data_IF_724305092692
#
_entry.id   IF_724305092692
#
_cell.length_a   1.000
_cell.length_b   1.000
_cell.length_c   1.000
_cell.angle_alpha   90.00
_cell.angle_beta   90.00
_cell.angle_gamma   90.00
#
_symmetry.space_group_name_H-M   'P 1'
#
loop_
_entity.id
_entity.type
_entity.pdbx_description
1 polymer ?
#
# COMPACT_ATOMS: atom_id res chain seq x y z
N UNK A 1 -30.19 -3.28 43.43
CA UNK A 1 -29.40 -3.01 42.82
C UNK A 1 -28.63 -4.08 41.85
N UNK A 2 -29.14 -4.65 40.93
CA UNK A 2 -28.71 -5.93 40.31
C UNK A 2 -27.09 -5.68 38.79
N UNK A 3 -26.40 -5.74 39.12
CA UNK A 3 -25.63 -5.06 38.08
C UNK A 3 -26.06 -6.53 37.05
N UNK A 4 -25.71 -5.83 35.84
CA UNK A 4 -25.62 -6.37 34.62
C UNK A 4 -24.83 -6.92 33.85
N UNK A 5 -24.85 -8.41 33.76
CA UNK A 5 -23.21 -9.03 33.33
C UNK A 5 -22.79 -8.27 32.00
N UNK A 6 -21.45 -7.81 32.42
CA UNK A 6 -21.09 -7.15 30.87
C UNK A 6 -20.80 -8.79 29.50
N UNK A 7 -21.54 -8.74 29.08
CA UNK A 7 -21.18 -9.75 28.18
C UNK A 7 -19.74 -9.53 26.84
N UNK A 8 -18.68 -9.92 27.04
CA UNK A 8 -17.12 -9.81 26.98
C UNK A 8 -17.92 -9.84 25.12
N UNK A 9 -18.52 -9.29 23.88
CA UNK A 9 -18.22 -9.54 22.87
C UNK A 9 -16.61 -9.53 22.44
N UNK A 10 -16.62 -10.90 21.92
CA UNK A 10 -15.15 -10.82 21.19
C UNK A 10 -15.36 -10.15 19.67
N UNK A 11 -14.79 -8.75 19.52
CA UNK A 11 -14.61 -8.62 17.79
C UNK A 11 -14.12 -9.68 17.24
N UNK A 12 -15.03 -9.92 15.76
CA UNK A 12 -14.85 -10.77 14.86
C UNK A 12 -13.50 -10.12 14.19
N UNK A 13 -12.30 -11.43 13.95
CA UNK A 13 -11.52 -10.79 13.45
C UNK A 13 -11.51 -10.52 12.19
N UNK A 14 -11.85 -9.20 11.56
CA UNK A 14 -12.08 -8.76 10.13
C UNK A 14 -10.52 -8.30 9.47
N UNK A 15 -9.35 -8.74 9.64
CA UNK A 15 -8.32 -8.55 9.55
C UNK A 15 -8.21 -8.84 8.08
N UNK A 16 -8.88 -9.77 7.29
CA UNK A 16 -8.64 -10.51 5.68
C UNK A 16 -9.76 -9.63 5.18
N UNK A 17 -10.70 -9.22 5.97
CA UNK A 17 -11.83 -7.95 5.15
C UNK A 17 -11.35 -6.44 4.51
N UNK A 18 -10.54 -6.55 5.98
CA UNK A 18 -9.89 -4.76 5.92
C UNK A 18 -8.64 -4.81 5.45
N UNK A 19 -7.62 -5.93 5.04
CA UNK A 19 -6.90 -5.71 4.25
C UNK A 19 -7.81 -5.75 2.51
N UNK A 20 -8.89 -6.62 2.03
CA UNK A 20 -8.89 -6.40 1.09
C UNK A 20 -9.88 -5.02 0.50
N UNK A 21 -10.20 -4.56 0.95
CA UNK A 21 -10.54 -3.43 1.41
C UNK A 21 -9.54 -2.18 1.01
N UNK A 22 -8.52 -2.31 2.16
CA UNK A 22 -7.38 -1.18 1.76
C UNK A 22 -6.74 -1.74 0.57
N UNK A 23 -6.57 -3.04 0.17
CA UNK A 23 -5.76 -3.20 -1.57
C UNK A 23 -6.71 -2.03 -2.30
N UNK A 24 -7.97 -2.49 -2.37
CA UNK A 24 -9.17 -1.74 -3.22
C UNK A 24 -8.93 -0.51 -3.42
N UNK A 25 -9.11 0.19 -1.83
CA UNK A 25 -9.16 1.68 -2.34
C UNK A 25 -7.74 2.29 -2.41
N UNK A 26 -6.59 1.43 -2.40
CA UNK A 26 -5.27 1.86 -2.75
C UNK A 26 -5.32 1.93 -4.24
N UNK A 27 -5.51 0.81 -4.88
CA UNK A 27 -5.97 0.35 -6.08
C UNK A 27 -6.56 1.38 -7.09
N UNK A 28 -8.05 2.13 -6.55
CA UNK A 28 -8.38 3.26 -6.72
C UNK A 28 -7.80 4.16 -7.07
N UNK A 29 -6.95 4.96 -5.81
CA UNK A 29 -6.18 5.92 -5.64
C UNK A 29 -4.90 5.91 -6.96
N UNK A 30 -4.42 4.46 -6.98
CA UNK A 30 -3.51 4.45 -8.30
C UNK A 30 -4.18 4.63 -9.62
N UNK A 31 -5.34 4.33 -10.02
CA UNK A 31 -6.10 4.83 -11.23
C UNK A 31 -6.28 5.98 -11.30
N UNK A 32 -6.78 6.96 -10.04
CA UNK A 32 -6.86 8.32 -9.69
C UNK A 32 -5.44 9.02 -10.49
N UNK A 33 -4.39 8.31 -10.15
CA UNK A 33 -3.20 9.37 -9.86
C UNK A 33 -3.07 8.96 -11.78
N UNK A 34 -3.19 7.76 -12.75
CA UNK A 34 -3.09 7.44 -13.85
C UNK A 34 -4.02 8.24 -14.48
N UNK A 35 -5.04 8.67 -14.17
CA UNK A 35 -6.51 9.58 -15.52
C UNK A 35 -5.86 10.84 -15.15
N UNK A 36 -5.21 10.96 -13.76
CA UNK A 36 -5.11 13.17 -13.55
C UNK A 36 -3.91 13.31 -14.49
N UNK A 37 -2.76 12.29 -14.03
CA UNK A 37 -1.47 13.06 -14.19
C UNK A 37 -0.56 12.28 -15.18
N UNK A 38 -1.22 11.53 -15.67
CA UNK A 38 -1.08 10.64 -17.02
C UNK A 38 0.46 9.58 -16.42
N UNK A 39 0.44 8.95 -15.29
CA UNK A 39 1.33 8.90 -14.85
C UNK A 39 1.52 7.01 -14.76
N UNK A 40 1.88 6.45 -15.42
CA UNK A 40 2.43 5.16 -15.39
C UNK A 40 2.37 4.44 -13.94
N UNK A 41 1.72 3.50 -13.35
CA UNK A 41 1.48 3.03 -12.09
C UNK A 41 1.57 1.39 -12.12
N UNK A 42 2.55 0.57 -11.14
CA UNK A 42 2.05 -0.13 -10.61
C UNK A 42 2.43 -0.58 -9.63
N UNK A 43 1.34 -1.84 -9.26
CA UNK A 43 1.36 -1.77 -7.43
C UNK A 43 1.26 -3.71 -7.91
N UNK A 44 1.84 -4.44 -6.68
CA UNK A 44 1.88 -5.72 -6.46
C UNK A 44 1.85 -5.85 -5.01
N UNK A 45 0.77 -6.68 -4.41
CA UNK A 45 0.77 -7.22 -3.03
C UNK A 45 0.65 -8.74 -3.05
N UNK A 46 1.72 -8.90 -2.10
CA UNK A 46 1.80 -10.42 -1.88
C UNK A 46 1.28 -10.50 -0.19
N UNK A 47 -0.04 -11.32 -0.36
CA UNK A 47 -0.14 -11.96 1.10
C UNK A 47 -0.31 -12.98 0.98
N UNK A 48 -0.01 -14.10 2.30
CA UNK A 48 -0.30 -15.62 2.20
C UNK A 48 -0.64 -16.58 1.03
N UNK A 49 0.25 -16.56 0.49
CA UNK A 49 0.72 -16.71 -1.39
C UNK A 49 -0.38 -16.34 -2.21
N UNK A 50 -1.27 -15.09 -2.11
CA UNK A 50 -2.33 -14.55 -3.08
C UNK A 50 -1.37 -13.32 -3.26
N UNK A 51 -1.63 -13.03 -4.63
CA UNK A 51 -1.12 -11.82 -5.49
C UNK A 51 -2.39 -10.65 -5.49
N UNK A 52 -1.74 -9.63 -5.39
CA UNK A 52 -3.37 -8.44 -5.79
C UNK A 52 -2.39 -7.93 -6.99
N UNK A 53 -2.84 -7.66 -7.93
CA UNK A 53 -1.88 -6.80 -9.15
C UNK A 53 -2.79 -5.32 -9.56
N UNK A 54 -2.40 -4.53 -9.91
CA UNK A 54 -2.83 -3.46 -10.57
C UNK A 54 -1.65 -2.34 -11.35
N UNK A 55 -2.04 -2.76 -12.82
CA UNK A 55 -0.80 -2.19 -14.30
C UNK A 55 -2.44 -1.22 -14.84
N UNK A 56 -1.37 0.44 -14.68
CA UNK A 56 -2.36 0.72 -15.42
C UNK A 56 -2.33 0.79 -16.95
N UNK A 57 -0.95 0.36 -17.82
CA UNK A 57 -0.88 0.60 -19.21
C UNK A 57 -1.26 -0.87 -19.75
N UNK A 58 -1.86 -2.40 -18.88
CA UNK A 58 -1.50 -3.36 -19.21
C UNK A 58 -0.77 -3.58 -20.25
N UNK A 59 0.86 -3.08 -20.18
CA UNK A 59 1.45 -3.66 -20.61
C UNK A 59 2.34 -4.59 -19.78
N UNK A 60 2.89 -6.38 -20.61
CA UNK A 60 4.49 -6.93 -20.01
C UNK A 60 5.30 -6.24 -19.39
N UNK A 61 5.21 -5.21 -20.29
CA UNK A 61 6.98 -4.28 -19.95
C UNK A 61 6.82 -3.79 -18.87
N UNK A 62 5.98 -3.25 -18.07
CA UNK A 62 5.68 -2.83 -17.15
C UNK A 62 5.52 -3.20 -15.85
N UNK A 63 6.37 -3.26 -14.65
CA UNK A 63 7.11 -2.12 -14.20
C UNK A 63 8.58 -2.52 -14.69
N UNK A 64 9.14 -1.35 -15.15
CA UNK A 64 10.79 -1.48 -15.54
C UNK A 64 11.76 -2.52 -14.60
N UNK A 65 12.43 -3.17 -15.41
CA UNK A 65 13.25 -3.98 -14.04
C UNK A 65 14.53 -2.78 -13.94
N UNK A 66 14.57 -3.56 -12.29
CA UNK A 66 15.69 -2.18 -11.52
C UNK A 66 16.99 -2.45 -11.78
N UNK A 67 17.53 -3.33 -13.09
CA UNK A 67 19.04 -3.18 -13.55
C UNK A 67 18.65 -1.72 -14.56
N UNK A 68 17.17 -1.76 -15.16
CA UNK A 68 17.18 -0.71 -16.25
C UNK A 68 17.14 0.98 -14.89
N UNK A 69 16.49 0.82 -14.25
CA UNK A 69 15.97 2.11 -13.31
C UNK A 69 17.22 2.28 -12.53
N UNK A 70 18.39 1.45 -12.56
CA UNK A 70 19.80 1.71 -12.18
C UNK A 70 20.69 2.99 -12.74
N UNK A 71 20.49 2.47 -13.97
CA UNK A 71 20.97 3.49 -15.14
C UNK A 71 20.20 4.22 -16.25
N UNK A 72 18.97 4.58 -15.45
CA UNK A 72 18.17 5.33 -16.11
C UNK A 72 18.06 7.01 -15.30
N UNK A 73 18.58 8.24 -15.93
CA UNK A 73 18.19 9.62 -15.76
C UNK A 73 17.65 10.47 -16.08
N UNK A 74 16.86 10.99 -14.94
CA UNK A 74 16.99 11.07 -13.66
C UNK A 74 17.20 9.96 -12.69
N UNK A 75 18.45 9.96 -11.87
CA UNK A 75 17.94 8.85 -10.74
C UNK A 75 16.65 8.46 -9.87
N UNK A 76 15.71 7.39 -9.87
CA UNK A 76 14.53 7.02 -9.59
C UNK A 76 14.42 7.32 -8.33
N UNK A 77 13.32 8.03 -7.89
CA UNK A 77 13.04 8.47 -6.01
C UNK A 77 12.56 7.13 -5.56
N UNK A 78 13.63 6.42 -4.67
CA UNK A 78 12.78 5.25 -4.10
C UNK A 78 12.76 5.81 -2.35
N UNK A 79 11.76 4.83 -2.20
CA UNK A 79 11.32 4.79 -0.96
C UNK A 79 11.15 3.25 -0.44
N UNK A 80 11.73 3.43 0.89
CA UNK A 80 11.53 2.09 1.37
C UNK A 80 10.26 1.99 2.85
N UNK A 81 9.52 1.33 3.36
CA UNK A 81 9.28 1.38 4.63
C UNK A 81 10.28 2.20 6.18
N UNK A 82 11.23 2.32 6.11
CA UNK A 82 12.36 3.36 6.75
C UNK A 82 11.87 4.70 6.65
N UNK A 83 11.21 4.90 5.42
CA UNK A 83 10.62 6.51 4.91
C UNK A 83 9.61 7.28 5.89
N UNK A 84 8.70 5.82 6.01
CA UNK A 84 7.47 5.99 6.80
C UNK A 84 7.41 5.73 8.39
N UNK A 85 8.25 5.29 8.71
CA UNK A 85 8.48 5.30 9.87
C UNK A 85 8.73 6.38 11.11
N UNK A 86 7.50 7.27 11.25
CA UNK A 86 6.87 8.15 11.83
C UNK A 86 8.30 8.18 13.81
N UNK A 87 8.08 7.27 14.04
CA UNK A 87 9.64 6.98 15.15
C UNK A 87 10.54 7.81 15.65
N UNK A 88 10.78 8.49 14.08
CA UNK A 88 12.53 9.31 14.24
C UNK A 88 11.75 10.95 14.04
N UNK A 89 10.57 11.33 14.11
CA UNK A 89 9.98 12.91 14.17
C UNK A 89 9.64 13.04 15.11
N UNK A 90 9.60 12.46 16.43
CA UNK A 90 9.53 12.68 17.91
C UNK A 90 10.75 13.29 18.59
N UNK A 91 11.69 12.95 17.94
CA UNK A 91 13.21 13.39 18.42
C UNK A 91 13.42 14.80 18.13
N UNK A 92 13.07 15.42 17.27
CA UNK A 92 13.76 16.33 16.79
C UNK A 92 13.41 17.66 17.32
N UNK A 93 11.97 17.89 17.92
CA UNK A 93 11.30 18.90 18.80
C UNK A 93 11.74 18.87 20.52
N UNK A 94 13.12 19.24 20.37
CA UNK A 94 13.44 20.27 21.91
C UNK A 94 14.40 20.99 21.50
#
# INVERSE_FOLDING_TARGET
>A
MASKPETIVTKRDRTKENFSRAVWRLMKRCDQMHSRYGTDVYVLFKRKYQHYEYNSSQSTSFPTPLAELEITYPVPTRRTPANFDNSRLSESRE
#
